data_IF_271562810777
#
_entry.id   IF_271562810777
#
_cell.length_a   1.000
_cell.length_b   1.000
_cell.length_c   1.000
_cell.angle_alpha   90.00
_cell.angle_beta   90.00
_cell.angle_gamma   90.00
#
_symmetry.space_group_name_H-M   'P 1'
#
loop_
_entity.id
_entity.type
_entity.pdbx_description
1 polymer ?
#
# COMPACT_ATOMS: atom_id res chain seq x y z
N UNK A 1 -17.53 -13.15 -3.47
CA UNK A 1 -16.71 -13.15 -2.76
C UNK A 1 -15.46 -12.95 -2.19
N UNK A 2 -14.46 -12.34 -1.37
CA UNK A 2 -13.10 -12.48 -1.43
C UNK A 2 -12.89 -13.05 -0.12
N UNK A 3 -11.60 -14.31 -0.32
CA UNK A 3 -11.52 -14.97 0.65
C UNK A 3 -10.55 -14.34 1.68
N UNK A 4 -11.09 -15.33 2.67
CA UNK A 4 -10.58 -14.82 4.37
C UNK A 4 -9.10 -13.40 4.33
N UNK A 5 -7.90 -14.29 3.38
CA UNK A 5 -6.71 -13.70 3.98
C UNK A 5 -6.71 -12.20 3.22
N UNK A 6 -7.58 -12.27 1.64
CA UNK A 6 -7.96 -10.49 1.41
C UNK A 6 -8.44 -10.03 1.88
N UNK A 7 -9.64 -10.33 2.76
CA UNK A 7 -10.73 -9.60 3.42
C UNK A 7 -9.87 -9.12 4.53
N UNK A 8 -9.15 -9.78 5.20
CA UNK A 8 -8.38 -8.98 6.47
C UNK A 8 -6.99 -8.61 6.16
N UNK A 9 -6.36 -8.12 4.78
CA UNK A 9 -5.47 -7.45 4.53
C UNK A 9 -5.98 -6.48 4.13
N UNK A 10 -7.26 -6.47 3.05
CA UNK A 10 -7.90 -4.99 2.74
C UNK A 10 -8.49 -4.30 3.86
N UNK A 11 -9.59 -5.11 5.05
CA UNK A 11 -10.11 -3.91 5.61
C UNK A 11 -9.58 -4.23 7.02
N UNK A 12 -8.29 -4.77 7.48
CA UNK A 12 -7.68 -4.60 8.55
C UNK A 12 -6.60 -3.73 8.54
N UNK A 13 -5.67 -3.58 7.30
CA UNK A 13 -4.54 -3.48 7.54
C UNK A 13 -4.21 -2.92 6.16
N UNK A 14 -4.58 -2.47 5.43
CA UNK A 14 -4.60 -1.67 4.08
C UNK A 14 -5.66 -0.68 4.19
N UNK A 15 -5.34 0.41 3.68
CA UNK A 15 -6.46 1.40 3.75
C UNK A 15 -7.13 1.73 2.39
N UNK A 16 -6.38 1.61 1.28
CA UNK A 16 -6.91 1.67 0.03
C UNK A 16 -6.28 0.94 -0.86
N UNK A 17 -7.33 -0.39 -1.69
CA UNK A 17 -6.42 -1.11 -2.81
C UNK A 17 -7.36 -1.30 -3.53
N UNK A 18 -7.06 -0.95 -5.01
CA UNK A 18 -7.81 -1.05 -6.20
C UNK A 18 -7.10 -1.67 -7.63
N UNK A 19 -8.13 -2.20 -8.26
CA UNK A 19 -7.48 -2.83 -9.42
C UNK A 19 -6.97 -1.95 -10.41
N UNK A 20 -6.20 -2.06 -11.39
CA UNK A 20 -5.58 -0.70 -12.40
C UNK A 20 -4.62 -1.57 -13.15
N UNK A 21 -4.73 -1.48 -14.23
CA UNK A 21 -4.11 -1.96 -15.61
C UNK A 21 -3.48 -3.31 -15.57
N UNK A 22 -4.34 -4.10 -14.69
CA UNK A 22 -3.77 -5.69 -14.74
C UNK A 22 -2.99 -6.10 -13.40
N UNK A 23 -3.22 -4.94 -12.56
CA UNK A 23 -2.34 -5.12 -10.98
C UNK A 23 -3.16 -4.60 -10.07
N UNK A 24 -2.71 -5.03 -8.84
CA UNK A 24 -2.96 -3.88 -7.39
C UNK A 24 -2.42 -2.84 -7.38
N UNK A 25 -3.41 -1.88 -7.28
CA UNK A 25 -2.48 -0.94 -6.18
C UNK A 25 -2.99 -0.25 -4.95
N UNK A 26 -1.67 -0.90 -4.43
CA UNK A 26 -1.85 -0.38 -2.48
C UNK A 26 -1.45 1.34 -2.74
N UNK A 27 -2.04 1.66 -1.35
CA UNK A 27 -1.69 3.21 -0.93
C UNK A 27 -2.25 3.16 0.55
N UNK A 28 -1.84 3.52 1.31
CA UNK A 28 -1.71 3.79 2.88
C UNK A 28 -2.04 4.94 3.42
N UNK A 29 -2.37 5.34 3.91
CA UNK A 29 -2.41 6.93 4.62
C UNK A 29 -1.79 7.12 5.92
N UNK A 30 -1.12 8.05 6.03
CA UNK A 30 0.33 8.49 7.18
C UNK A 30 -0.02 9.41 7.39
N UNK A 31 0.00 9.93 8.99
CA UNK A 31 -0.62 11.08 9.71
C UNK A 31 1.21 11.79 10.01
N UNK A 32 2.26 10.68 10.33
CA UNK A 32 3.55 11.25 10.86
C UNK A 32 4.08 13.25 9.90
N UNK A 33 4.57 13.60 10.90
CA UNK A 33 5.14 14.83 11.31
C UNK A 33 6.10 14.22 10.07
N UNK A 34 6.13 15.20 8.77
CA UNK A 34 7.26 14.80 7.86
C UNK A 34 7.38 16.31 6.82
N UNK A 35 8.74 16.71 6.57
CA UNK A 35 8.42 17.78 5.73
C UNK A 35 8.31 17.52 4.57
N UNK A 36 8.99 16.33 3.52
CA UNK A 36 8.35 16.09 2.15
C UNK A 36 7.67 14.38 2.75
N UNK A 37 7.11 13.88 1.32
CA UNK A 37 6.14 12.61 1.56
C UNK A 37 7.22 11.34 1.41
N UNK A 38 8.52 12.00 0.44
CA UNK A 38 9.58 11.11 0.53
C UNK A 38 9.88 10.42 2.03
N UNK A 39 9.82 10.75 2.99
CA UNK A 39 10.55 10.41 4.17
C UNK A 39 9.87 9.40 4.98
N UNK A 40 8.16 8.83 4.35
CA UNK A 40 7.54 8.12 4.52
C UNK A 40 8.25 6.76 4.00
N UNK A 41 9.12 6.96 2.67
CA UNK A 41 9.40 5.87 2.14
C UNK A 41 10.42 4.62 2.94
N UNK A 42 11.50 5.40 3.36
CA UNK A 42 12.58 3.94 4.36
C UNK A 42 11.51 3.64 5.95
N UNK A 43 10.61 4.59 6.47
CA UNK A 43 9.87 4.12 7.55
C UNK A 43 9.10 3.23 7.28
N UNK A 44 8.03 3.04 6.04
CA UNK A 44 6.97 1.98 5.80
C UNK A 44 7.04 1.73 4.65
N UNK A 45 8.75 1.33 3.99
CA UNK A 45 9.15 0.11 2.60
C UNK A 45 8.60 -1.06 3.37
N UNK A 46 8.74 -1.73 4.18
CA UNK A 46 9.08 -2.70 4.48
C UNK A 46 7.57 -3.34 5.02
N UNK A 47 6.95 -2.41 5.37
CA UNK A 47 5.44 -2.29 5.97
C UNK A 47 4.30 -2.88 4.47
N UNK A 48 4.51 -1.66 3.52
CA UNK A 48 4.09 -2.53 2.48
C UNK A 48 4.60 -3.18 1.16
N UNK A 49 6.07 -3.62 1.50
CA UNK A 49 6.41 -4.75 1.16
C UNK A 49 5.82 -5.98 1.52
N UNK A 50 5.70 -6.21 2.78
CA UNK A 50 5.04 -7.30 3.48
C UNK A 50 3.36 -7.31 3.35
N UNK A 51 2.47 -6.36 3.35
CA UNK A 51 1.74 -5.92 2.64
C UNK A 51 1.47 -6.40 0.62
N UNK A 52 1.88 -6.42 -0.18
CA UNK A 52 2.17 -6.57 -1.76
C UNK A 52 2.09 -8.14 -1.40
N UNK A 53 3.43 -8.80 -0.53
CA UNK A 53 3.53 -9.91 -0.49
C UNK A 53 2.37 -10.87 -0.22
N UNK A 54 1.37 -10.18 0.95
CA UNK A 54 0.12 -10.74 1.77
C UNK A 54 -0.91 -10.65 0.00
N UNK A 55 -1.03 -9.41 -0.34
CA UNK A 55 -1.95 -10.01 -1.19
C UNK A 55 -1.53 -10.55 -2.58
N UNK A 56 -0.43 -10.40 -3.42
CA UNK A 56 -0.31 -11.56 -4.31
C UNK A 56 -0.13 -12.94 -3.99
N UNK A 57 0.24 -12.94 -2.39
CA UNK A 57 -0.27 -14.57 -2.15
C UNK A 57 -1.92 -15.43 -1.66
N UNK A 58 -2.49 -14.25 -1.67
CA UNK A 58 -4.29 -14.25 -1.46
C UNK A 58 -4.78 -14.16 -2.43
N UNK A 59 -4.13 -13.62 -3.46
CA UNK A 59 -4.61 -13.35 -5.39
C UNK A 59 -3.66 -14.14 -6.43
N UNK A 60 -4.17 -14.50 -7.77
CA UNK A 60 -3.51 -14.68 -8.79
C UNK A 60 -3.25 -13.46 -9.19
N UNK A 61 -2.61 -12.07 -8.74
CA UNK A 61 -2.34 -11.24 -9.65
C UNK A 61 -1.38 -10.24 -8.80
N UNK A 62 -0.72 -9.77 -10.25
CA UNK A 62 0.48 -8.70 -8.82
C UNK A 62 0.53 -7.08 -8.48
N UNK A 63 1.15 -7.06 -7.77
CA UNK A 63 0.45 -5.71 -7.38
C UNK A 63 1.84 -4.76 -8.03
N UNK A 64 1.18 -3.60 -8.29
CA UNK A 64 1.70 -2.94 -9.85
C UNK A 64 2.33 -1.57 -9.18
N UNK A 65 1.79 -1.34 -8.12
CA UNK A 65 2.45 -0.28 -7.40
C UNK A 65 1.35 -0.16 -5.57
N UNK A 66 2.60 0.44 -4.99
CA UNK A 66 2.55 0.91 -3.57
C UNK A 66 2.37 2.45 -3.54
N UNK A 67 1.79 2.96 -2.62
CA UNK A 67 2.43 4.29 -2.35
C UNK A 67 1.69 4.45 -0.59
N UNK A 68 2.40 5.74 -0.41
CA UNK A 68 2.32 6.43 0.90
C UNK A 68 1.49 8.12 0.61
N UNK A 69 0.52 7.65 1.46
CA UNK A 69 -0.20 9.34 0.97
C UNK A 69 0.08 10.31 2.78
N UNK A 70 0.67 11.27 2.39
CA UNK A 70 0.78 12.56 3.81
C UNK A 70 -0.49 13.36 4.20
N UNK A 71 -1.15 12.93 5.12
CA UNK A 71 -2.57 13.74 5.10
C UNK A 71 -2.35 14.84 5.58
N UNK A 72 -1.22 14.80 6.07
CA UNK A 72 -0.16 15.99 6.65
C UNK A 72 -0.01 17.19 5.75
N UNK A 73 0.72 16.66 4.58
CA UNK A 73 1.34 17.33 3.55
C UNK A 73 0.26 17.60 2.28
N UNK A 74 -0.63 16.66 2.49
CA UNK A 74 -1.32 16.39 0.94
C UNK A 74 -0.69 16.07 -0.13
N UNK A 75 0.59 15.00 0.00
CA UNK A 75 1.06 14.53 -0.85
C UNK A 75 1.13 13.16 -1.19
N UNK A 76 1.49 12.24 -1.99
CA UNK A 76 1.33 11.04 -2.12
C UNK A 76 2.78 10.50 -2.84
N UNK A 77 3.38 9.70 -2.61
CA UNK A 77 4.88 9.25 -2.90
C UNK A 77 4.35 7.94 -3.48
N UNK A 78 5.24 7.56 -4.19
CA UNK A 78 5.16 5.86 -4.60
C UNK A 78 6.47 5.41 -4.67
N UNK A 79 5.81 3.97 -3.27
CA UNK A 79 7.36 3.05 -2.46
C UNK A 79 7.87 2.35 -3.87
N UNK A 80 9.26 2.69 -4.37
CA UNK A 80 9.68 1.73 -5.71
C UNK A 80 9.70 0.34 -4.85
N UNK A 81 10.10 -0.76 -5.84
CA UNK A 81 10.09 -2.26 -5.40
C UNK A 81 9.48 -2.27 -4.12
N UNK A 82 7.98 -1.80 -4.01
CA UNK A 82 7.61 -3.02 -2.83
C UNK A 82 7.28 -4.02 -2.40
#
# INVERSE_FOLDING_TARGET
HITEPFDTIVQGVIDLCFWEDGGWVLADYKTDHVENAEELIPRYRRQMTLYRQALEKATPYPVRECALYSLRLDQSVTVPEC
#
